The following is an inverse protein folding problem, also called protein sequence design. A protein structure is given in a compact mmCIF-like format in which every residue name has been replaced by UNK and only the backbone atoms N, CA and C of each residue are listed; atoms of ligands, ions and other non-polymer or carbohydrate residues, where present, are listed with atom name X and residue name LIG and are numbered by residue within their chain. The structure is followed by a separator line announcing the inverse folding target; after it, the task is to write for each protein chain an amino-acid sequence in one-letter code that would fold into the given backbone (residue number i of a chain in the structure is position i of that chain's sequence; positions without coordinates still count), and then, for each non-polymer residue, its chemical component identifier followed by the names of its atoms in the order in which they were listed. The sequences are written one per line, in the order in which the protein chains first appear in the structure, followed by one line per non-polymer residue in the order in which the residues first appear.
data_IF_339051857778
#
_entry.id   IF_339051857778
#
_cell.length_a   1.000
_cell.length_b   1.000
_cell.length_c   1.000
_cell.angle_alpha   90.00
_cell.angle_beta   90.00
_cell.angle_gamma   90.00
#
_symmetry.space_group_name_H-M   'P 1'
#
loop_
_entity.id
_entity.type
_entity.pdbx_description
1 polymer ?
#
# COMPACT_ATOMS: atom_id res chain seq x y z
N UNK A 1 -21.10 17.62 -10.87
CA UNK A 1 -19.78 16.79 -11.33
C UNK A 1 -19.47 16.02 -10.39
N UNK A 2 -18.72 14.96 -10.26
CA UNK A 2 -18.33 14.21 -8.50
C UNK A 2 -16.49 15.21 -9.02
N UNK A 3 -15.61 15.68 -7.66
CA UNK A 3 -14.56 16.25 -7.69
C UNK A 3 -13.66 14.98 -7.83
N UNK A 4 -12.45 15.13 -8.15
CA UNK A 4 -11.64 13.99 -8.18
C UNK A 4 -11.26 13.99 -6.92
N UNK A 5 -10.71 13.06 -6.26
CA UNK A 5 -10.46 12.53 -5.16
C UNK A 5 -9.03 12.55 -4.71
N UNK A 6 -8.40 12.71 -3.51
CA UNK A 6 -6.96 13.01 -3.44
C UNK A 6 -6.40 11.83 -2.66
N UNK A 7 -5.57 11.03 -3.00
CA UNK A 7 -4.90 10.21 -2.18
C UNK A 7 -3.38 10.45 -1.74
N UNK A 8 -3.45 10.17 -0.11
CA UNK A 8 -2.44 10.57 0.43
C UNK A 8 -1.42 9.16 0.58
N UNK A 9 -0.48 9.30 0.54
CA UNK A 9 0.78 8.21 0.68
C UNK A 9 1.31 8.53 1.91
N UNK A 10 1.58 7.31 2.83
CA UNK A 10 1.56 6.69 3.79
C UNK A 10 2.52 5.45 3.69
N UNK A 11 3.73 5.68 4.00
CA UNK A 11 4.62 5.04 3.62
C UNK A 11 5.19 4.51 5.09
N UNK A 12 5.03 3.09 5.66
CA UNK A 12 5.55 2.90 6.70
C UNK A 12 7.24 2.07 6.53
N UNK A 13 7.96 2.77 6.23
CA UNK A 13 9.38 1.97 6.08
C UNK A 13 10.43 2.52 6.57
N UNK A 14 11.60 1.83 6.68
CA UNK A 14 12.40 1.86 7.57
C UNK A 14 13.32 3.32 6.50
N UNK A 15 13.19 3.84 5.29
CA UNK A 15 13.33 4.61 4.81
C UNK A 15 12.97 5.71 4.19
N UNK A 16 11.71 5.91 5.08
CA UNK A 16 10.85 6.44 4.80
C UNK A 16 11.15 8.29 5.09
N UNK A 17 12.33 8.65 6.01
CA UNK A 17 12.24 9.51 6.45
C UNK A 17 13.91 9.98 6.66
N UNK A 18 14.94 10.89 5.45
CA UNK A 18 15.85 11.33 5.62
C UNK A 18 16.58 11.69 7.00
N UNK A 19 16.69 11.94 7.87
CA UNK A 19 16.78 11.81 8.95
C UNK A 19 17.03 10.94 10.31
N UNK A 20 17.80 10.01 9.69
CA UNK A 20 18.56 9.16 10.99
C UNK A 20 18.41 8.02 11.04
N UNK A 21 17.54 7.08 10.27
CA UNK A 21 17.64 6.09 10.43
C UNK A 21 16.33 4.97 11.30
N UNK A 22 15.82 6.13 12.37
CA UNK A 22 14.46 5.84 12.68
C UNK A 22 13.23 5.42 12.14
N UNK A 23 12.99 3.88 12.13
CA UNK A 23 11.75 3.42 11.78
C UNK A 23 10.32 4.19 12.42
N UNK A 24 9.22 4.65 11.67
CA UNK A 24 8.17 5.39 11.64
C UNK A 24 7.32 4.69 12.79
N UNK A 25 7.91 4.96 14.32
CA UNK A 25 6.65 4.26 15.04
C UNK A 25 5.56 4.07 14.91
N UNK A 26 4.42 2.68 14.92
CA UNK A 26 3.38 3.00 15.23
C UNK A 26 2.63 4.42 14.81
N UNK A 27 2.83 5.16 16.70
CA UNK A 27 2.54 6.56 16.62
C UNK A 27 2.69 7.30 15.35
N UNK A 28 3.73 7.79 15.16
CA UNK A 28 3.89 8.78 14.27
C UNK A 28 3.69 8.08 13.25
N UNK A 29 3.48 6.95 12.46
CA UNK A 29 2.53 6.70 11.28
C UNK A 29 1.27 7.12 11.36
N UNK A 30 0.45 6.81 12.70
CA UNK A 30 -0.94 7.65 12.83
C UNK A 30 -1.19 8.66 12.66
N UNK A 31 0.00 9.43 13.47
CA UNK A 31 -0.08 10.81 13.52
C UNK A 31 -0.14 11.75 12.00
N UNK A 32 1.05 10.97 11.32
CA UNK A 32 0.79 11.50 9.88
C UNK A 32 -0.08 11.25 9.32
N UNK A 33 -0.73 10.01 9.21
CA UNK A 33 -1.99 9.31 8.54
C UNK A 33 -3.09 10.46 8.79
N UNK A 34 -3.22 11.10 10.33
CA UNK A 34 -4.35 11.86 10.70
C UNK A 34 -3.67 13.40 9.84
N UNK A 35 -2.80 13.54 9.86
CA UNK A 35 -2.02 14.83 9.46
C UNK A 35 -2.66 15.02 7.72
N UNK A 36 -2.40 14.21 6.93
CA UNK A 36 -2.58 13.94 5.86
C UNK A 36 -4.33 13.88 5.11
N UNK A 37 -5.40 13.52 6.27
CA UNK A 37 -6.34 13.76 6.34
C UNK A 37 -6.99 15.21 6.56
N UNK A 38 -6.29 16.09 7.35
CA UNK A 38 -6.22 17.48 7.94
C UNK A 38 -6.08 17.94 6.94
N UNK A 39 -5.25 17.78 6.05
CA UNK A 39 -4.36 18.74 4.84
C UNK A 39 -5.60 18.12 3.44
N UNK A 40 -6.67 17.45 3.68
CA UNK A 40 -7.48 17.14 2.56
C UNK A 40 -7.48 15.93 1.69
N UNK A 41 -6.56 14.92 2.04
CA UNK A 41 -6.86 13.72 1.33
C UNK A 41 -7.85 13.61 1.75
N UNK A 42 -8.52 12.23 0.92
CA UNK A 42 -9.41 11.87 0.88
C UNK A 42 -9.98 10.50 0.94
N UNK A 43 -8.30 9.69 0.73
CA UNK A 43 -7.95 8.24 0.73
C UNK A 43 -6.47 8.30 1.17
N UNK A 44 -6.15 7.10 2.60
CA UNK A 44 -4.84 7.26 2.96
C UNK A 44 -4.30 6.36 2.13
N UNK A 45 -3.31 5.76 1.30
CA UNK A 45 -2.65 4.77 0.78
C UNK A 45 -1.54 4.28 1.59
N UNK A 46 -1.53 2.98 2.70
CA UNK A 46 -0.77 2.79 3.32
C UNK A 46 0.38 1.75 2.78
N UNK A 47 1.34 1.64 3.21
CA UNK A 47 2.30 1.15 2.50
C UNK A 47 3.78 0.34 3.37
N UNK A 48 3.81 -0.55 3.56
CA UNK A 48 4.35 -1.24 4.52
C UNK A 48 6.39 -1.63 3.90
N UNK A 49 5.92 -1.80 2.66
CA UNK A 49 7.19 -2.31 1.37
C UNK A 49 7.49 -1.10 0.70
N UNK A 50 8.91 -0.39 0.61
CA UNK A 50 9.21 0.15 -0.25
C UNK A 50 9.40 -0.96 -1.96
N UNK A 51 8.81 0.55 -2.55
CA UNK A 51 8.74 0.09 -4.33
C UNK A 51 9.94 0.83 -4.83
N UNK A 52 10.84 0.99 -4.25
CA UNK A 52 11.99 1.90 -4.81
C UNK A 52 12.59 0.71 -5.72
N UNK A 53 13.30 1.12 -6.94
CA UNK A 53 14.20 0.32 -7.11
C UNK A 53 15.09 -0.39 -6.66
N UNK A 54 15.15 -1.59 -6.79
CA UNK A 54 16.90 -2.33 -6.08
C UNK A 54 16.82 -2.52 -4.48
N UNK A 55 15.77 -2.15 -3.86
CA UNK A 55 15.31 -2.40 -2.50
C UNK A 55 15.15 -3.81 -2.21
N UNK A 56 15.51 -4.25 -1.39
CA UNK A 56 14.88 -5.59 -0.60
C UNK A 56 13.24 -5.90 -0.19
N UNK A 57 12.92 -6.70 -0.43
CA UNK A 57 11.97 -7.28 0.07
C UNK A 57 11.92 -6.96 1.65
N UNK A 58 10.54 -6.54 2.27
CA UNK A 58 10.83 -6.84 4.18
C UNK A 58 9.67 -8.60 3.74
N UNK A 59 9.80 -9.05 4.84
CA UNK A 59 8.82 -10.10 5.15
C UNK A 59 7.78 -9.76 4.99
N UNK A 60 6.97 -10.81 4.98
CA UNK A 60 5.36 -10.98 5.31
C UNK A 60 4.72 -10.38 6.88
N UNK A 61 5.43 -11.08 8.00
CA UNK A 61 5.43 -10.40 9.28
C UNK A 61 5.52 -9.40 9.44
N UNK A 62 6.81 -8.76 9.04
CA UNK A 62 7.01 -7.37 8.79
C UNK A 62 6.27 -6.43 8.42
N UNK A 63 5.38 -6.78 7.12
CA UNK A 63 4.51 -5.82 6.74
C UNK A 63 3.48 -6.09 7.68
N UNK A 64 2.86 -7.00 7.95
CA UNK A 64 1.58 -7.11 8.91
C UNK A 64 1.65 -6.51 10.13
N UNK A 65 3.01 -6.63 10.54
CA UNK A 65 3.05 -6.16 11.90
C UNK A 65 3.21 -3.95 11.75
N UNK A 66 3.82 -3.37 10.67
CA UNK A 66 3.97 -2.49 10.77
C UNK A 66 2.24 -1.66 10.10
N UNK A 67 1.30 -2.48 9.09
CA UNK A 67 0.47 -2.06 8.46
C UNK A 67 -0.62 -2.25 9.28
N UNK A 68 -0.78 -3.76 9.87
CA UNK A 68 -2.40 -3.83 9.92
C UNK A 68 -2.62 -2.67 11.48
N UNK A 69 -1.48 -2.54 12.29
CA UNK A 69 -2.10 -1.54 13.46
C UNK A 69 -2.77 -0.15 12.71
N UNK A 70 -1.96 0.40 11.67
CA UNK A 70 -1.89 1.77 11.58
C UNK A 70 -3.16 1.72 11.17
N UNK A 71 -3.71 0.81 10.38
CA UNK A 71 -4.86 0.93 9.29
C UNK A 71 -6.29 0.35 10.07
N UNK A 72 -5.57 -0.52 11.30
CA UNK A 72 -7.27 -0.43 12.11
C UNK A 72 -7.23 0.91 12.95
N UNK A 73 -6.29 1.65 13.36
CA UNK A 73 -6.42 3.14 14.24
C UNK A 73 -6.52 3.95 13.51
N UNK A 74 -6.40 4.24 12.01
CA UNK A 74 -6.84 5.13 10.98
C UNK A 74 -8.38 4.98 10.92
N UNK A 75 -8.83 3.67 10.13
CA UNK A 75 -9.88 3.21 10.16
C UNK A 75 -11.28 3.90 11.40
N UNK A 76 -10.73 3.41 12.40
CA UNK A 76 -11.69 4.25 14.09
C UNK A 76 -11.78 5.71 13.81
N UNK A 77 -10.67 6.15 13.16
CA UNK A 77 -11.04 7.37 12.85
C UNK A 77 -11.89 8.29 12.14
N UNK A 78 -12.50 7.03 11.13
CA UNK A 78 -13.44 7.23 9.94
C UNK A 78 -12.34 7.40 8.92
N UNK A 79 -11.23 7.23 8.12
CA UNK A 79 -10.48 7.47 7.72
C UNK A 79 -10.84 6.19 6.41
N UNK A 80 -11.25 6.67 4.91
CA UNK A 80 -11.01 5.93 3.75
C UNK A 80 -9.27 5.04 3.19
N UNK A 81 -9.50 4.08 3.86
CA UNK A 81 -7.77 3.10 3.60
C UNK A 81 -8.08 2.46 2.38
N UNK A 82 -6.52 2.92 1.27
CA UNK A 82 -6.31 1.45 0.92
C UNK A 82 -4.98 0.92 1.10
N UNK A 83 -4.82 0.10 1.19
CA UNK A 83 -3.43 -0.50 1.41
C UNK A 83 -2.81 -0.59 -0.10
N UNK A 84 -1.49 -0.39 0.03
CA UNK A 84 -0.36 -0.98 -0.72
C UNK A 84 0.45 -1.98 -0.46
N UNK A 85 0.18 -3.54 -1.08
CA UNK A 85 0.54 -4.69 -0.75
C UNK A 85 0.39 -5.88 -2.09
N UNK A 86 1.43 -6.38 -2.44
CA UNK A 86 1.52 -7.69 -3.64
C UNK A 86 1.17 -8.62 -2.52
N UNK A 87 0.62 -8.65 -1.30
CA UNK A 87 0.45 -10.39 -0.61
C UNK A 87 -0.85 -10.31 -0.37
N UNK A 88 -1.14 -11.51 -0.59
CA UNK A 88 -3.08 -11.75 -0.10
C UNK A 88 -3.00 -12.23 1.17
N UNK A 89 -2.52 -12.05 2.06
CA UNK A 89 -2.50 -12.51 3.40
C UNK A 89 -2.59 -10.97 3.88
N UNK A 90 -1.99 -9.96 3.81
CA UNK A 90 -1.73 -8.61 4.00
C UNK A 90 -3.24 -8.13 3.39
N UNK A 91 -3.80 -8.11 2.13
CA UNK A 91 -4.49 -7.53 1.91
C UNK A 91 -5.75 -8.37 2.22
N UNK A 92 -6.10 -9.51 2.98
CA UNK A 92 -7.05 -9.86 3.50
C UNK A 92 -7.11 -9.79 5.44
N UNK A 93 -5.95 -9.31 5.62
CA UNK A 93 -5.81 -8.74 7.03
C UNK A 93 -6.45 -7.03 6.93
N UNK A 94 -5.79 -7.02 5.97
CA UNK A 94 -6.13 -5.37 5.42
C UNK A 94 -7.51 -5.15 5.72
N UNK A 95 -8.57 -5.88 4.48
CA UNK A 95 -10.22 -5.67 4.75
C UNK A 95 -10.59 -6.12 5.93
N UNK A 96 -10.25 -6.98 6.50
CA UNK A 96 -10.71 -7.16 7.93
C UNK A 96 -10.23 -6.06 9.02
N UNK A 97 -9.15 -5.69 8.80
CA UNK A 97 -9.23 -3.99 9.79
C UNK A 97 -10.28 -3.36 9.10
N UNK A 98 -10.74 -3.02 7.93
CA UNK A 98 -11.74 -2.02 6.87
C UNK A 98 -11.15 -1.59 6.43
N UNK A 99 -10.19 -1.79 5.73
CA UNK A 99 -9.54 -1.16 3.90
C UNK A 99 -10.75 -1.40 3.28
N UNK A 100 -10.67 -0.22 2.47
CA UNK A 100 -11.97 0.08 1.43
C UNK A 100 -10.99 -0.11 -0.05
N UNK A 101 -9.98 -0.27 -0.23
CA UNK A 101 -9.24 -0.09 -1.43
C UNK A 101 -7.85 -0.89 -0.99
N UNK A 102 -7.47 -1.98 -2.03
CA UNK A 102 -6.25 -2.94 -2.08
C UNK A 102 -5.56 -2.36 -3.32
N UNK A 103 -4.12 -1.76 -3.22
CA UNK A 103 -3.64 -0.91 -4.25
C UNK A 103 -2.55 -2.89 -4.33
N UNK A 104 -2.67 -2.95 -5.67
CA UNK A 104 -1.72 -3.78 -6.10
C UNK A 104 -0.64 -3.58 -7.02
N UNK A 105 0.45 -3.37 -6.89
CA UNK A 105 1.08 -2.95 -8.15
C UNK A 105 1.86 -4.26 -8.98
N UNK A 106 1.74 -5.23 -8.47
CA UNK A 106 1.82 -6.39 -9.36
C UNK A 106 0.49 -6.58 -10.06
N UNK A 107 -0.68 -6.50 -10.06
CA UNK A 107 -2.13 -6.33 -10.78
C UNK A 107 -2.61 -8.06 -10.55
N UNK A 108 -2.02 -8.66 -9.35
CA UNK A 108 -2.41 -9.87 -9.11
C UNK A 108 -1.24 -11.11 -9.80
N UNK A 109 -0.15 -10.78 -10.16
CA UNK A 109 0.80 -11.35 -10.42
C UNK A 109 1.80 -11.85 -9.19
N UNK A 110 2.22 -10.84 -8.59
CA UNK A 110 3.28 -11.12 -7.41
C UNK A 110 2.17 -12.57 -6.64
N UNK A 111 1.35 -12.57 -6.26
CA UNK A 111 0.40 -13.73 -5.25
C UNK A 111 -0.85 -14.09 -6.03
N UNK A 112 -0.20 -15.48 -6.08
CA UNK A 112 -1.76 -15.76 -7.27
C UNK A 112 -2.83 -16.43 -6.15
N UNK A 113 -3.04 -15.76 -4.97
CA UNK A 113 -4.19 -16.02 -4.00
C UNK A 113 -4.93 -14.51 -4.19
N UNK A 114 -4.38 -13.62 -4.82
CA UNK A 114 -4.94 -11.99 -4.60
C UNK A 114 -6.14 -12.33 -5.36
N UNK A 115 -6.39 -12.83 -6.22
CA UNK A 115 -7.49 -12.54 -7.50
C UNK A 115 -8.50 -13.04 -6.18
N UNK A 116 -8.82 -14.27 -5.10
CA UNK A 116 -9.35 -14.71 -4.84
C UNK A 116 -9.73 -14.29 -3.24
N UNK A 117 -8.87 -13.84 -2.91
CA UNK A 117 -9.17 -12.85 -1.31
C UNK A 117 -10.05 -11.75 -1.78
N UNK A 118 -9.51 -10.63 -3.38
CA UNK A 118 -10.54 -9.81 -3.72
C UNK A 118 -11.45 -10.59 -4.25
N UNK A 119 -12.15 -11.13 -5.09
CA UNK A 119 -13.56 -11.79 -5.33
C UNK A 119 -14.27 -12.53 -3.93
N UNK A 120 -13.58 -13.22 -2.82
CA UNK A 120 -14.49 -12.92 -1.74
C UNK A 120 -15.10 -11.37 -1.25
N UNK A 121 -14.58 -10.73 -1.04
CA UNK A 121 -14.81 -9.27 -0.67
C UNK A 121 -15.09 -8.04 -1.76
N UNK A 122 -16.61 -8.43 -1.87
CA UNK A 122 -17.03 -7.52 -3.30
C UNK A 122 -17.16 -6.15 -3.04
N UNK A 123 -17.17 -5.77 -2.09
CA UNK A 123 -16.74 -4.21 -1.98
C UNK A 123 -15.55 -3.75 -1.47
N UNK A 124 -14.86 -4.49 -1.86
CA UNK A 124 -13.55 -4.18 -1.71
C UNK A 124 -12.93 -3.39 -3.17
N UNK A 125 -12.44 -2.25 -3.31
CA UNK A 125 -11.83 -1.91 -4.81
C UNK A 125 -10.50 -2.18 -4.30
N UNK A 126 -10.29 -2.46 -5.73
CA UNK A 126 -8.81 -3.48 -6.50
C UNK A 126 -8.40 -2.34 -7.03
N UNK A 127 -7.05 -1.73 -6.86
CA UNK A 127 -6.30 -1.12 -7.83
C UNK A 127 -4.96 -1.56 -8.49
N UNK A 128 -5.16 -2.51 -9.67
CA UNK A 128 -4.09 -2.95 -10.20
C UNK A 128 -3.39 -1.94 -11.15
N UNK A 129 -2.27 -2.18 -10.72
CA UNK A 129 -1.24 -1.56 -11.70
C UNK A 129 -0.31 -2.43 -12.55
N UNK A 130 0.24 -1.60 -14.00
CA UNK A 130 0.55 -2.61 -14.74
C UNK A 130 2.25 -2.50 -14.42
N UNK A 131 2.60 -4.22 -13.90
CA UNK A 131 3.95 -4.87 -13.88
C UNK A 131 4.31 -5.56 -14.58
N UNK A 132 6.20 -5.48 -14.19
CA UNK A 132 7.01 -6.21 -15.06
C UNK A 132 8.00 -7.12 -14.56
N UNK A 133 7.71 -6.80 -13.08
CA UNK A 133 8.35 -7.76 -12.49
C UNK A 133 8.79 -7.15 -11.22
N UNK A 134 9.61 -7.81 -9.95
CA UNK A 134 10.29 -6.57 -9.21
C UNK A 134 11.18 -5.58 -9.05
N UNK A 135 11.05 -4.53 -8.00
CA UNK A 135 11.92 -3.31 -8.45
C UNK A 135 13.58 -4.10 -9.03
N UNK A 136 13.76 -5.26 -8.28
CA UNK A 136 15.43 -5.37 -8.72
C UNK A 136 15.67 -6.01 -10.22
N UNK A 137 14.61 -6.32 -11.01
CA UNK A 137 14.74 -6.39 -12.49
C UNK A 137 13.82 -5.40 -13.35
N UNK A 138 12.75 -5.13 -12.88
CA UNK A 138 11.95 -4.19 -13.78
C UNK A 138 12.27 -2.99 -14.94
N UNK A 139 13.44 -2.80 -14.03
CA UNK A 139 14.22 -1.59 -15.16
C UNK A 139 14.70 -2.59 -16.44
N UNK A 140 15.33 -4.26 -16.53
CA UNK A 140 16.26 -4.58 -17.02
C UNK A 140 14.67 -4.71 -18.09
N UNK A 141 13.43 -4.89 -17.62
CA UNK A 141 12.38 -5.86 -18.55
C UNK A 141 11.92 -4.59 -19.47
N UNK A 142 12.00 -3.31 -18.75
CA UNK A 142 11.67 -2.34 -19.77
C UNK A 142 12.01 -1.91 -21.07
N UNK A 143 12.01 -2.68 -22.27
CA UNK A 143 12.59 -3.19 -23.56
C UNK A 143 11.55 -2.66 -24.39
N UNK A 144 11.47 -1.42 -25.77
CA UNK A 144 10.52 -1.46 -26.17
C UNK A 144 10.71 -1.22 -27.53
N UNK A 145 10.17 -1.85 -28.93
CA UNK A 145 10.37 -1.54 -29.99
C UNK A 145 9.60 -0.42 -30.93
N UNK A 146 8.64 0.20 -30.20
CA UNK A 146 8.66 1.63 -29.97
C UNK A 146 7.61 2.16 -29.15
N UNK A 147 7.83 3.53 -28.54
CA UNK A 147 7.24 4.12 -27.25
C UNK A 147 6.11 4.99 -27.86
N UNK A 148 5.57 4.84 -29.06
CA UNK A 148 4.63 6.20 -29.29
C UNK A 148 3.34 5.27 -30.38
#
# INVERSE_FOLDING_TARGET
MSRTLVMGILNITPDSFADGGKYLSKEDAITQGRRLIAEGADIIDVGGESTKPGVDRVSEADELERVIPVVTELVKDGAVISVDTMRSEVAKQAIAAGASYINDVSGGLADEKMASVIAQNPKIQYIAMHWRGHSKEMQKKAVYKDVV
#
